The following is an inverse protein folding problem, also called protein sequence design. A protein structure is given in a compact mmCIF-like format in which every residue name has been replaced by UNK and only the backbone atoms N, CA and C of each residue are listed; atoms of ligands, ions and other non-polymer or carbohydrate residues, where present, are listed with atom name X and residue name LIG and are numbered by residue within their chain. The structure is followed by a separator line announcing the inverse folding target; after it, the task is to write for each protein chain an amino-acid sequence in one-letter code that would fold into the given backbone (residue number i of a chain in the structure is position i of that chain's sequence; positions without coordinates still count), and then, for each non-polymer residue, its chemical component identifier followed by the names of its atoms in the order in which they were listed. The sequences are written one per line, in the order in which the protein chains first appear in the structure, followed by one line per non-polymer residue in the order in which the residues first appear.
data_IF_114870168460
#
_entry.id   IF_114870168460
#
_cell.length_a   1.000
_cell.length_b   1.000
_cell.length_c   1.000
_cell.angle_alpha   90.00
_cell.angle_beta   90.00
_cell.angle_gamma   90.00
#
_symmetry.space_group_name_H-M   'P 1'
#
loop_
_entity.id
_entity.type
_entity.pdbx_description
1 polymer ?
#
# COMPACT_ATOMS: atom_id res chain seq x y z
N UNK A 1 18.73 -1.47 3.68
CA UNK A 1 17.82 -1.13 1.92
C UNK A 1 18.03 -0.38 2.01
N UNK A 2 18.72 0.02 0.79
CA UNK A 2 18.75 1.53 -0.21
C UNK A 2 17.59 1.39 -0.65
N UNK A 3 16.85 3.11 -0.84
CA UNK A 3 15.49 3.05 -0.97
C UNK A 3 16.14 4.63 -2.08
N UNK A 4 15.41 5.07 -3.35
CA UNK A 4 16.08 5.35 -4.07
C UNK A 4 14.76 6.29 -4.90
N UNK A 5 14.32 7.72 -4.55
CA UNK A 5 13.30 8.23 -5.10
C UNK A 5 13.25 8.33 -7.11
N UNK A 6 12.30 7.72 -7.65
CA UNK A 6 12.57 7.85 -9.11
C UNK A 6 12.02 8.91 -9.62
N UNK A 7 10.67 9.05 -9.72
CA UNK A 7 9.74 9.86 -10.58
C UNK A 7 8.19 9.87 -10.21
N UNK A 8 7.54 10.88 -9.57
CA UNK A 8 5.57 11.46 -9.19
C UNK A 8 5.27 11.27 -10.80
N UNK A 9 4.27 10.50 -11.36
CA UNK A 9 3.80 10.05 -12.72
C UNK A 9 2.53 10.70 -12.23
N UNK A 10 1.44 11.18 -13.17
CA UNK A 10 0.44 11.33 -13.81
C UNK A 10 0.28 10.36 -15.02
N UNK A 11 0.72 10.29 -15.89
CA UNK A 11 0.52 10.07 -17.32
C UNK A 11 1.22 8.96 -17.63
N UNK A 12 0.49 7.71 -18.13
CA UNK A 12 1.57 6.12 -18.69
C UNK A 12 2.84 6.51 -19.26
N UNK A 13 2.97 7.29 -19.83
CA UNK A 13 4.54 8.02 -20.73
C UNK A 13 5.20 8.36 -19.92
N UNK A 14 5.05 8.63 -18.23
CA UNK A 14 6.19 9.29 -17.50
C UNK A 14 6.37 7.84 -16.59
N UNK A 15 5.60 6.55 -16.65
CA UNK A 15 6.53 5.57 -15.78
C UNK A 15 7.53 5.23 -16.20
N UNK A 16 8.42 4.69 -15.17
CA UNK A 16 9.76 3.70 -15.38
C UNK A 16 9.90 3.22 -16.24
N UNK A 17 10.80 3.26 -17.48
CA UNK A 17 11.54 2.01 -18.04
C UNK A 17 11.90 1.10 -17.48
N UNK A 18 11.45 -0.01 -16.62
CA UNK A 18 12.12 -0.74 -16.02
C UNK A 18 11.64 -2.14 -15.90
N UNK A 19 11.72 -3.22 -15.89
CA UNK A 19 11.43 -4.50 -15.96
C UNK A 19 11.20 -4.73 -14.60
N UNK A 20 11.43 -4.49 -13.41
CA UNK A 20 11.84 -4.66 -12.16
C UNK A 20 10.48 -5.19 -11.42
N UNK A 21 9.84 -5.95 -10.72
CA UNK A 21 8.70 -6.34 -9.92
C UNK A 21 8.28 -5.05 -9.15
N UNK A 22 6.95 -4.52 -9.43
CA UNK A 22 6.34 -3.59 -8.36
C UNK A 22 5.86 -3.44 -7.44
N UNK A 23 5.89 -3.24 -6.00
CA UNK A 23 5.36 -3.48 -5.24
C UNK A 23 4.18 -2.65 -4.71
N UNK A 24 2.66 -2.41 -5.14
CA UNK A 24 1.57 -1.38 -4.99
C UNK A 24 1.32 -0.81 -3.12
N UNK A 25 1.23 0.34 -2.70
CA UNK A 25 1.32 0.44 -1.35
C UNK A 25 -0.38 1.27 -1.67
N UNK A 26 -1.27 1.01 -1.17
CA UNK A 26 -2.79 1.21 -1.10
C UNK A 26 -3.08 1.28 0.24
N UNK A 27 -4.02 2.07 0.24
CA UNK A 27 -4.73 2.62 1.29
C UNK A 27 -6.26 3.90 1.30
N UNK A 28 -6.66 3.93 2.50
CA UNK A 28 -7.35 5.08 2.54
C UNK A 28 -6.76 5.98 3.30
N UNK A 29 -7.08 7.55 2.97
CA UNK A 29 -6.84 8.89 3.54
C UNK A 29 -6.03 8.79 4.75
N UNK A 30 -5.19 8.71 5.34
CA UNK A 30 -4.94 8.67 6.47
C UNK A 30 -4.74 7.54 7.36
N UNK A 31 -4.68 6.62 6.32
CA UNK A 31 -4.70 5.27 7.57
C UNK A 31 -2.93 4.39 7.50
N UNK A 32 -1.83 5.37 7.98
CA UNK A 32 -0.67 5.78 7.49
C UNK A 32 0.40 5.59 6.67
N UNK A 33 0.00 5.19 5.42
CA UNK A 33 0.77 5.11 4.35
C UNK A 33 1.69 5.45 3.89
N UNK A 34 1.97 6.55 4.41
CA UNK A 34 3.41 7.04 4.09
C UNK A 34 4.26 6.91 5.31
N UNK A 35 3.18 7.30 6.60
CA UNK A 35 4.84 6.79 7.74
C UNK A 35 5.22 4.98 7.54
N UNK A 36 4.02 3.84 7.01
CA UNK A 36 4.25 2.70 6.85
C UNK A 36 5.93 2.37 6.00
N UNK A 37 5.74 3.13 4.64
CA UNK A 37 6.70 3.29 3.50
C UNK A 37 8.26 3.99 4.45
N UNK A 38 7.95 4.89 4.79
CA UNK A 38 9.20 5.69 5.83
C UNK A 38 9.80 4.18 6.76
N UNK A 39 8.88 3.71 7.51
CA UNK A 39 9.42 2.54 8.16
C UNK A 39 9.69 1.49 7.71
N UNK A 40 9.30 1.40 6.60
CA UNK A 40 9.76 0.08 5.52
C UNK A 40 11.09 0.06 5.07
N UNK A 41 11.49 1.22 4.64
CA UNK A 41 12.48 1.68 4.08
C UNK A 41 13.62 2.21 5.38
N UNK A 42 13.12 2.57 6.60
CA UNK A 42 14.23 2.41 7.63
C UNK A 42 14.63 4.29 6.77
N UNK A 43 13.58 5.46 6.24
CA UNK A 43 13.68 6.70 5.97
C UNK A 43 13.28 7.55 6.43
N UNK A 44 13.42 8.28 7.40
CA UNK A 44 12.34 9.33 7.99
C UNK A 44 11.47 10.45 6.44
N UNK A 45 12.11 10.63 5.70
CA UNK A 45 11.20 11.49 4.48
C UNK A 45 11.24 10.63 2.89
N UNK A 46 11.30 9.15 2.87
CA UNK A 46 11.25 8.89 1.68
C UNK A 46 9.69 9.28 0.67
N UNK A 47 8.66 8.92 2.15
CA UNK A 47 7.37 9.35 1.24
C UNK A 47 7.37 10.38 2.32
N UNK A 48 5.94 11.57 1.75
CA UNK A 48 5.59 13.01 2.23
C UNK A 48 4.47 12.22 3.31
N UNK A 49 5.10 12.35 4.90
CA UNK A 49 4.35 12.59 5.71
C UNK A 49 3.48 13.85 6.30
N UNK A 50 2.68 14.14 5.95
CA UNK A 50 1.64 15.80 6.14
C UNK A 50 0.50 15.79 6.20
N UNK A 51 -0.17 16.85 6.71
CA UNK A 51 -1.76 16.74 6.64
C UNK A 51 -2.16 17.35 5.62
N UNK A 52 -1.05 18.14 4.56
CA UNK A 52 -1.69 18.89 3.70
C UNK A 52 -2.71 18.10 2.93
N UNK A 53 -3.69 18.41 2.88
CA UNK A 53 -4.87 17.68 1.51
C UNK A 53 -4.20 18.00 0.55
N UNK A 54 -4.32 16.91 -0.53
CA UNK A 54 -3.88 17.38 -2.32
C UNK A 54 -2.56 17.67 -2.33
N UNK A 55 -1.46 16.66 -1.65
CA UNK A 55 -0.23 16.56 -1.63
C UNK A 55 0.22 15.22 -2.41
N UNK A 56 -0.71 14.12 -2.35
CA UNK A 56 -0.38 12.81 -2.89
C UNK A 56 -1.39 12.46 -3.88
N UNK A 57 -1.42 13.05 -5.10
CA UNK A 57 -2.15 12.96 -6.62
C UNK A 57 -1.27 12.22 -7.61
N UNK A 58 -0.39 12.21 -7.33
CA UNK A 58 0.72 11.05 -8.32
C UNK A 58 1.00 10.23 -7.58
N UNK A 59 1.23 9.33 -8.62
CA UNK A 59 1.91 7.60 -8.22
C UNK A 59 3.42 7.72 -8.50
N UNK A 60 3.82 7.21 -7.22
CA UNK A 60 5.61 8.06 -6.73
C UNK A 60 6.01 6.50 -6.76
N UNK A 61 6.95 6.20 -8.04
CA UNK A 61 8.16 5.57 -7.82
C UNK A 61 9.13 5.10 -7.13
N UNK A 62 9.67 4.60 -6.32
CA UNK A 62 10.91 4.14 -5.55
C UNK A 62 11.63 3.13 -5.72
N UNK A 63 12.67 3.43 -6.13
CA UNK A 63 13.69 1.46 -6.36
C UNK A 63 14.26 1.89 -4.85
N UNK A 64 14.31 0.21 -4.97
CA UNK A 64 14.38 -0.22 -3.50
C UNK A 64 15.59 -1.16 -3.85
N UNK A 65 16.90 -1.37 -3.63
CA UNK A 65 18.36 -2.07 -3.24
C UNK A 65 18.33 -2.58 -4.95
N UNK A 66 17.85 -1.98 -6.12
CA UNK A 66 17.79 -2.14 -7.70
C UNK A 66 17.35 -3.57 -7.94
N UNK A 67 16.47 -4.29 -6.88
CA UNK A 67 15.64 -5.29 -7.19
C UNK A 67 14.26 -5.16 -7.58
N UNK A 68 13.44 -4.12 -7.05
CA UNK A 68 12.32 -4.25 -7.40
C UNK A 68 11.84 -2.44 -6.90
N UNK A 69 10.36 -2.14 -7.41
CA UNK A 69 9.85 -1.02 -7.05
C UNK A 69 8.73 -0.77 -6.16
N UNK A 70 8.66 -0.09 -4.97
CA UNK A 70 7.98 0.23 -4.55
C UNK A 70 6.99 1.90 -4.83
N UNK A 71 5.67 1.56 -4.98
CA UNK A 71 4.80 2.28 -5.49
C UNK A 71 3.77 2.89 -4.66
N UNK A 72 4.10 4.12 -4.25
CA UNK A 72 3.01 5.00 -3.57
C UNK A 72 1.90 5.74 -4.54
N UNK A 73 0.75 4.83 -4.70
CA UNK A 73 -0.42 5.67 -4.86
C UNK A 73 -1.43 6.57 -4.09
N UNK A 74 -1.95 7.49 -4.68
CA UNK A 74 -2.67 8.50 -3.71
C UNK A 74 -3.48 7.48 -2.69
N UNK A 75 -3.97 7.58 -1.96
CA UNK A 75 -4.65 7.44 -1.01
C UNK A 75 -6.46 7.80 -1.44
N UNK A 76 -7.34 6.46 -1.11
CA UNK A 76 -9.21 6.90 -1.44
C UNK A 76 -9.75 7.32 -0.18
N UNK A 77 -11.08 7.75 0.09
CA UNK A 77 -11.95 7.89 0.58
C UNK A 77 -12.01 9.13 1.38
N UNK A 78 -11.49 10.27 0.34
CA UNK A 78 -10.99 11.31 0.50
C UNK A 78 -12.64 12.32 0.36
N UNK A 79 -12.80 12.29 1.97
CA UNK A 79 -14.00 13.57 1.45
C UNK A 79 -14.24 15.16 0.70
N UNK A 80 -13.47 15.65 0.64
CA UNK A 80 -12.81 17.34 0.72
C UNK A 80 -12.50 17.34 -1.02
N UNK A 81 -12.31 15.86 -1.67
CA UNK A 81 -11.80 16.38 -2.83
C UNK A 81 -12.65 16.67 -4.01
N UNK A 82 -12.82 17.67 -5.05
CA UNK A 82 -13.58 17.67 -6.49
C UNK A 82 -13.85 16.47 -6.71
N UNK A 83 -15.63 16.47 -7.54
CA UNK A 83 -15.66 15.46 -7.67
C UNK A 83 -15.16 15.29 -9.22
N UNK A 84 -14.41 16.29 -10.18
CA UNK A 84 -13.59 16.64 -11.16
C UNK A 84 -12.36 15.51 -11.17
N UNK A 85 -11.74 16.30 -9.68
CA UNK A 85 -10.42 15.58 -9.58
C UNK A 85 -10.31 13.86 -8.89
N UNK A 86 -11.56 13.41 -8.41
CA UNK A 86 -11.83 12.23 -8.22
C UNK A 86 -11.86 11.32 -9.66
N UNK A 87 -12.19 11.74 -10.80
CA UNK A 87 -12.34 10.94 -11.84
C UNK A 87 -11.15 11.16 -12.16
N UNK A 88 -10.29 12.24 -12.23
CA UNK A 88 -9.08 11.85 -12.60
C UNK A 88 -7.87 11.01 -12.12
N UNK A 89 -8.16 11.13 -10.85
CA UNK A 89 -7.30 9.99 -10.08
C UNK A 89 -7.78 8.90 -10.25
N UNK A 90 -9.03 8.53 -10.20
CA UNK A 90 -9.37 6.91 -10.59
C UNK A 90 -9.16 6.68 -11.81
N UNK A 91 -9.61 7.22 -12.90
CA UNK A 91 -8.41 7.07 -14.33
C UNK A 91 -7.11 7.09 -14.39
N UNK A 92 -6.20 7.79 -13.61
CA UNK A 92 -5.41 7.56 -13.33
C UNK A 92 -4.73 6.15 -12.65
N UNK A 93 -5.27 6.00 -11.48
CA UNK A 93 -5.32 4.53 -10.79
C UNK A 93 -5.23 3.21 -11.61
N UNK A 94 -6.45 3.81 -12.39
CA UNK A 94 -7.36 2.16 -13.63
C UNK A 94 -6.32 2.07 -14.68
N UNK A 95 -5.47 3.06 -15.52
CA UNK A 95 -4.66 2.78 -16.24
C UNK A 95 -3.61 2.21 -15.70
N UNK A 96 -2.79 2.67 -14.65
CA UNK A 96 -2.15 1.80 -13.91
C UNK A 96 -2.43 0.76 -13.60
N UNK A 97 -3.11 0.25 -12.56
CA UNK A 97 -3.87 -1.37 -12.83
C UNK A 97 -4.16 -2.29 -13.49
N UNK A 98 -4.54 -2.00 -14.86
CA UNK A 98 -5.18 -2.57 -15.94
C UNK A 98 -3.67 -2.50 -16.93
N UNK A 99 -2.86 -1.58 -17.02
CA UNK A 99 -2.07 -1.65 -17.75
C UNK A 99 -0.64 -2.07 -17.74
N UNK A 100 0.04 -2.11 -16.42
CA UNK A 100 1.24 -1.94 -15.74
C UNK A 100 1.90 -3.14 -15.70
N UNK A 101 2.35 -3.97 -16.43
CA UNK A 101 2.87 -5.56 -16.54
C UNK A 101 3.75 -5.53 -14.89
N UNK A 102 4.62 -4.59 -14.77
CA UNK A 102 5.19 -5.08 -13.84
C UNK A 102 4.83 -5.31 -12.06
N UNK A 103 3.80 -4.93 -11.91
CA UNK A 103 3.34 -5.37 -10.97
C UNK A 103 2.94 -6.70 -10.29
N UNK A 104 3.76 -6.83 -9.59
CA UNK A 104 3.62 -8.24 -8.68
C UNK A 104 2.79 -8.52 -7.78
N UNK A 105 2.41 -7.36 -6.76
CA UNK A 105 1.57 -7.48 -5.60
C UNK A 105 1.17 -6.21 -5.20
N UNK A 106 0.24 -5.81 -4.23
CA UNK A 106 -0.52 -4.93 -3.56
C UNK A 106 -0.58 -4.89 -2.09
N UNK A 107 0.21 -4.02 -1.76
CA UNK A 107 0.25 -4.35 0.39
C UNK A 107 -0.91 -3.17 0.01
N UNK A 108 -2.00 -3.75 0.93
CA UNK A 108 -3.43 -3.25 1.28
C UNK A 108 -2.75 -2.76 2.74
N UNK A 109 -2.99 -1.44 2.79
CA UNK A 109 -3.08 -1.10 4.56
C UNK A 109 -4.79 -0.63 4.77
N UNK A 110 -4.60 -1.21 6.24
CA UNK A 110 -6.04 -1.05 7.18
C UNK A 110 -5.64 -0.45 8.48
N UNK A 111 -6.15 0.20 9.24
CA UNK A 111 -6.71 0.79 10.04
C UNK A 111 -6.96 -0.40 11.57
N UNK A 112 -6.04 -0.98 11.86
CA UNK A 112 -6.49 -2.10 12.86
C UNK A 112 -7.51 -1.67 14.27
N UNK A 113 -7.36 -0.55 14.26
CA UNK A 113 -8.65 -0.15 15.50
C UNK A 113 -9.99 -0.48 14.68
N UNK A 114 -10.13 0.12 13.69
CA UNK A 114 -11.61 -0.02 12.88
C UNK A 114 -12.07 -0.63 11.73
N UNK A 115 -10.44 -1.98 11.73
CA UNK A 115 -10.80 -2.70 10.62
C UNK A 115 -11.31 -2.58 8.98
N UNK A 116 -11.49 -3.19 8.04
CA UNK A 116 -11.86 -2.76 6.64
C UNK A 116 -12.75 -2.30 6.46
N UNK A 117 -12.84 -0.88 5.65
CA UNK A 117 -14.15 -0.09 5.09
C UNK A 117 -14.59 -0.95 4.28
N UNK A 118 -15.89 0.04 3.32
CA UNK A 118 -16.14 -0.24 2.20
C UNK A 118 -15.33 0.03 1.16
N UNK A 119 -14.30 1.29 1.40
CA UNK A 119 -13.53 1.08 0.17
C UNK A 119 -12.75 0.71 -0.09
N UNK A 120 -12.05 -0.26 1.14
CA UNK A 120 -11.01 -1.00 1.58
C UNK A 120 -11.89 -2.54 0.71
N UNK A 121 -12.65 -3.16 0.47
CA UNK A 121 -13.15 -3.88 0.16
C UNK A 121 -13.21 -3.68 -0.96
N UNK A 122 -13.93 -2.77 -1.36
CA UNK A 122 -14.29 -2.52 -2.98
C UNK A 122 -12.79 -2.32 -4.19
N UNK A 123 -11.70 -1.45 -3.33
CA UNK A 123 -10.06 -1.97 -3.71
C UNK A 123 -9.44 -3.26 -3.91
N UNK A 124 -10.59 -4.29 -2.14
CA UNK A 124 -9.38 -5.46 -2.70
C UNK A 124 -10.00 -6.38 -3.96
N UNK A 125 -11.50 -6.00 -3.98
CA UNK A 125 -12.23 -6.55 -5.19
C UNK A 125 -11.65 -6.18 -6.74
N UNK A 126 -11.61 -5.34 -6.26
CA UNK A 126 -10.75 -4.69 -7.46
C UNK A 126 -9.45 -5.49 -8.20
N UNK A 127 -8.48 -5.38 -6.79
CA UNK A 127 -7.38 -6.09 -7.17
C UNK A 127 -7.58 -7.53 -7.26
N UNK A 128 -8.39 -8.17 -6.70
CA UNK A 128 -8.42 -9.46 -7.25
C UNK A 128 -8.89 -9.80 -8.23
N UNK A 129 -9.85 -8.95 -8.83
CA UNK A 129 -10.25 -9.06 -10.40
C UNK A 129 -9.17 -9.31 -11.42
N UNK A 130 -8.57 -8.32 -11.23
CA UNK A 130 -7.19 -8.52 -11.73
C UNK A 130 -6.33 -9.36 -11.62
N UNK A 131 -6.11 -10.35 -10.91
CA UNK A 131 -5.09 -11.68 -10.65
C UNK A 131 -4.07 -10.95 -9.58
N UNK A 132 -4.09 -9.81 -9.20
CA UNK A 132 -2.81 -9.41 -8.47
C UNK A 132 -2.57 -10.41 -6.83
N UNK A 133 -1.81 -10.29 -6.59
CA UNK A 133 -1.50 -10.93 -5.14
C UNK A 133 -1.85 -10.02 -4.07
N UNK A 134 -2.29 -10.37 -3.02
CA UNK A 134 -2.29 -9.16 -2.23
C UNK A 134 -2.10 -9.50 -0.50
N UNK A 135 -1.52 -8.41 -0.13
CA UNK A 135 -1.05 -8.76 1.45
C UNK A 135 -1.38 -7.48 2.07
N UNK A 136 -1.93 -7.81 3.07
CA UNK A 136 -2.71 -7.16 4.34
C UNK A 136 -1.86 -6.46 4.90
N UNK A 137 -1.81 -5.33 5.54
CA UNK A 137 -1.23 -4.47 6.37
C UNK A 137 -1.82 -3.88 7.71
N UNK A 138 -2.12 -4.61 8.40
CA UNK A 138 -3.07 -3.72 9.84
C UNK A 138 -1.91 -2.97 10.60
N UNK A 139 -2.32 -1.59 10.16
CA UNK A 139 -1.55 -0.53 10.47
C UNK A 139 -1.88 0.07 12.45
N UNK A 140 -0.87 0.67 12.99
CA UNK A 140 -1.57 1.16 14.11
C UNK A 140 -1.83 0.46 15.19
N UNK A 141 -1.18 -0.65 15.36
CA UNK A 141 -1.70 -1.76 15.95
C UNK A 141 -0.85 -1.65 17.73
N UNK A 142 0.02 -0.59 17.92
CA UNK A 142 0.09 0.45 18.88
C UNK A 142 -0.58 0.52 19.43
N UNK A 143 -2.12 1.14 19.23
CA UNK A 143 -3.34 2.03 19.57
C UNK A 143 -4.00 0.16 20.06
N UNK A 144 -3.79 -0.96 19.93
CA UNK A 144 -4.93 -1.74 20.58
C UNK A 144 -3.83 -2.43 21.92
N UNK A 145 -4.79 -2.76 22.88
CA UNK A 145 -4.16 -3.31 23.81
C UNK A 145 -3.30 -4.58 23.02
N UNK A 146 -2.45 -4.82 23.56
CA UNK A 146 -1.60 -6.02 23.29
C UNK A 146 -2.48 -7.39 23.39
N UNK A 147 -3.34 -7.27 24.63
CA UNK A 147 -4.08 -8.99 24.25
C UNK A 147 -5.15 -8.90 23.22
N UNK A 148 -5.21 -8.16 22.55
CA UNK A 148 -6.53 -7.58 21.72
C UNK A 148 -6.35 -7.63 20.23
N UNK A 149 -4.78 -7.60 20.31
CA UNK A 149 -3.97 -7.46 18.56
C UNK A 149 -4.11 -8.80 18.01
N UNK A 150 -4.19 -9.91 18.17
CA UNK A 150 -4.42 -11.27 17.28
C UNK A 150 -6.06 -11.23 17.03
N UNK A 151 -6.75 -10.81 18.12
CA UNK A 151 -8.22 -10.69 18.20
C UNK A 151 -8.80 -9.99 16.72
N UNK A 152 -8.36 -8.89 16.40
CA UNK A 152 -8.24 -7.83 15.59
C UNK A 152 -8.28 -8.43 14.52
N UNK A 153 -6.91 -8.71 14.15
CA UNK A 153 -6.03 -9.57 12.66
C UNK A 153 -7.23 -10.63 12.23
N UNK A 154 -7.82 -11.50 13.01
CA UNK A 154 -8.27 -12.26 12.84
C UNK A 154 -9.79 -11.43 12.30
N UNK A 155 -10.51 -10.64 13.25
CA UNK A 155 -11.73 -10.11 12.82
C UNK A 155 -11.81 -9.25 11.26
N UNK A 156 -10.36 -9.06 10.73
CA UNK A 156 -9.86 -8.38 9.11
C UNK A 156 -10.02 -9.75 8.74
N UNK A 157 -8.91 -10.85 9.10
CA UNK A 157 -9.16 -12.10 7.71
C UNK A 157 -10.37 -12.62 7.73
N UNK A 158 -11.44 -12.34 8.64
CA UNK A 158 -13.13 -12.73 8.24
C UNK A 158 -13.75 -11.76 7.59
N UNK A 159 -12.95 -10.82 8.03
CA UNK A 159 -14.19 -9.59 7.38
C UNK A 159 -13.34 -9.38 5.70
N UNK A 160 -12.07 -9.54 5.50
CA UNK A 160 -11.93 -9.71 4.41
C UNK A 160 -11.84 -11.20 3.30
N UNK A 161 -12.18 -11.95 4.11
CA UNK A 161 -12.13 -13.39 3.52
C UNK A 161 -10.79 -14.60 3.13
N UNK A 162 -10.38 -13.02 3.97
CA UNK A 162 -8.65 -13.74 3.35
C UNK A 162 -8.16 -14.88 4.75
N UNK A 163 -6.89 -15.50 4.47
CA UNK A 163 -6.00 -16.45 5.19
C UNK A 163 -5.21 -15.47 6.37
N UNK A 164 -5.34 -16.44 7.47
CA UNK A 164 -4.29 -15.48 8.68
C UNK A 164 -2.59 -14.90 7.54
N UNK A 165 -2.69 -15.94 7.23
CA UNK A 165 -1.03 -16.15 6.32
C UNK A 165 -1.15 -14.61 5.31
N UNK A 166 -1.84 -14.09 5.37
CA UNK A 166 -1.69 -12.98 4.35
C UNK A 166 -2.43 -11.48 5.20
N UNK A 167 -2.18 -11.55 6.47
CA UNK A 167 -2.76 -11.00 7.22
C UNK A 167 -1.68 -10.17 8.56
N UNK A 168 -0.95 -8.61 8.16
CA UNK A 168 0.41 -8.58 9.10
C UNK A 168 -0.40 -7.49 10.11
N UNK A 169 0.12 -7.29 11.27
CA UNK A 169 -0.37 -6.56 12.08
C UNK A 169 1.21 -5.31 11.96
N UNK A 170 1.16 -3.91 12.26
CA UNK A 170 2.50 -3.28 12.19
C UNK A 170 2.29 -2.32 13.10
N UNK A 171 3.19 -1.87 13.83
CA UNK A 171 3.05 -0.22 14.21
C UNK A 171 4.68 0.51 13.10
N UNK A 172 4.67 1.89 13.08
CA UNK A 172 5.50 2.51 12.36
C UNK A 172 6.11 3.48 13.34
N UNK A 173 5.08 3.60 14.82
CA UNK A 173 5.81 4.11 16.01
C UNK A 173 6.85 3.33 16.63
N UNK A 174 6.18 2.36 16.91
CA UNK A 174 7.15 1.02 17.57
C UNK A 174 7.96 0.30 16.65
N UNK A 175 7.82 0.57 15.76
CA UNK A 175 8.97 0.07 14.82
C UNK A 175 8.69 -1.43 14.64
N UNK A 176 7.52 -2.13 14.84
CA UNK A 176 7.52 -3.63 14.79
C UNK A 176 6.56 -4.27 13.71
N UNK A 177 6.82 -5.60 13.58
CA UNK A 177 5.87 -6.11 12.27
C UNK A 177 6.27 -6.03 10.82
N UNK A 178 7.72 -5.63 10.77
CA UNK A 178 7.52 -5.13 9.12
C UNK A 178 8.77 -6.12 8.74
N UNK A 179 9.63 -7.28 9.57
CA UNK A 179 10.14 -7.97 8.98
C UNK A 179 9.08 -9.09 7.67
N UNK A 180 8.20 -9.70 8.51
CA UNK A 180 7.24 -10.53 8.34
C UNK A 180 6.73 -10.18 6.70
N UNK A 181 6.42 -9.31 6.63
CA UNK A 181 5.78 -8.15 5.56
C UNK A 181 7.17 -8.38 4.56
N UNK A 182 8.44 -7.62 4.37
CA UNK A 182 9.55 -7.91 3.80
C UNK A 182 9.25 -9.46 3.41
N UNK A 183 9.26 -10.59 4.26
CA UNK A 183 9.60 -11.45 3.73
C UNK A 183 8.68 -12.09 2.88
N UNK A 184 7.53 -11.71 3.19
CA UNK A 184 5.86 -12.21 2.35
C UNK A 184 6.13 -11.60 1.02
N UNK A 185 6.75 -10.28 0.62
CA UNK A 185 6.65 -9.64 -0.41
C UNK A 185 8.08 -10.02 -1.33
N UNK A 186 9.27 -10.63 -0.44
CA UNK A 186 10.01 -11.39 -1.69
C UNK A 186 9.71 -12.72 -2.04
N UNK A 187 8.99 -13.26 -0.82
CA UNK A 187 8.30 -14.55 -2.07
C UNK A 187 7.27 -14.47 -2.95
N UNK A 188 6.73 -13.72 -2.71
CA UNK A 188 5.61 -13.07 -3.91
C UNK A 188 6.69 -12.50 -5.12
N UNK A 189 7.74 -11.30 -4.70
CA UNK A 189 8.66 -10.86 -5.78
C UNK A 189 9.41 -12.21 -6.83
N UNK A 190 9.97 -13.30 -5.72
CA UNK A 190 10.59 -14.37 -6.42
C UNK A 190 9.37 -14.90 -7.33
N UNK A 191 8.38 -15.52 -6.97
CA UNK A 191 7.36 -16.06 -7.57
C UNK A 191 7.21 -15.73 -9.26
N UNK A 192 7.44 -14.30 -9.05
CA UNK A 192 6.63 -13.43 -10.06
C UNK A 192 7.71 -13.08 -11.56
N UNK A 193 9.13 -13.46 -10.60
CA UNK A 193 10.33 -13.70 -12.01
C UNK A 193 10.17 -15.43 -12.56
#
# INVERSE_FOLDING_TARGET
MISEFVISAVEKEQWPESDLPEVVVVGRSNVGKSSFINALTNKKKLAYVGNTPGKTRLINFFKIDDTWMLVDVPGYGYAKMSKQMLIKMGKMMDTYFNQREQICCVVQLVDARHGATHDDLDMIEMIQSLGIQIVIVATKVDKIPKTKRVRALKDISQQLHLPMKNIFGISSTEKTGFEPVLERINEIGRAHV
#
